data_IF_819147031869
#
_entry.id   IF_819147031869
#
_cell.length_a   1.000
_cell.length_b   1.000
_cell.length_c   1.000
_cell.angle_alpha   90.00
_cell.angle_beta   90.00
_cell.angle_gamma   90.00
#
_symmetry.space_group_name_H-M   'P 1'
#
loop_
_entity.id
_entity.type
_entity.pdbx_description
1 polymer ?
#
# COMPACT_ATOMS: atom_id res chain seq x y z
N UNK A 1 24.82 -20.19 -14.34
CA UNK A 1 24.48 -18.89 -13.08
C UNK A 1 23.47 -19.59 -12.75
N UNK A 2 23.36 -18.75 -11.13
CA UNK A 2 22.08 -19.32 -10.48
C UNK A 2 21.03 -17.67 -11.12
N UNK A 3 19.92 -18.06 -10.83
CA UNK A 3 18.87 -17.08 -10.43
C UNK A 3 18.80 -16.34 -9.41
N UNK A 4 18.95 -16.98 -8.07
CA UNK A 4 18.69 -16.04 -7.02
C UNK A 4 19.30 -14.34 -6.85
N UNK A 5 20.78 -14.27 -6.91
CA UNK A 5 20.48 -12.76 -6.96
C UNK A 5 19.98 -12.16 -7.58
N UNK A 6 20.05 -12.35 -8.99
CA UNK A 6 18.60 -11.42 -10.12
C UNK A 6 17.30 -11.33 -9.39
N UNK A 7 16.81 -12.80 -9.08
CA UNK A 7 15.48 -12.25 -8.64
C UNK A 7 15.62 -11.89 -7.25
N UNK A 8 16.48 -11.53 -6.12
CA UNK A 8 16.24 -10.70 -5.03
C UNK A 8 16.43 -9.18 -5.38
N UNK A 9 17.49 -9.16 -6.43
CA UNK A 9 17.32 -7.56 -6.98
C UNK A 9 15.82 -7.61 -8.08
N UNK A 10 15.67 -8.08 -8.85
CA UNK A 10 14.39 -7.72 -9.04
C UNK A 10 13.27 -7.64 -8.07
N UNK A 11 13.13 -8.49 -7.47
CA UNK A 11 11.77 -8.50 -6.34
C UNK A 11 12.22 -6.88 -5.38
N UNK A 12 13.74 -6.79 -5.41
CA UNK A 12 13.99 -4.88 -4.54
C UNK A 12 13.51 -3.85 -5.81
N UNK A 13 14.27 -4.14 -6.69
CA UNK A 13 13.13 -2.71 -7.72
C UNK A 13 11.67 -2.89 -7.50
N UNK A 14 11.13 -4.51 -7.93
CA UNK A 14 9.43 -4.21 -7.62
C UNK A 14 8.60 -3.24 -6.62
N UNK A 15 9.60 -3.77 -5.15
CA UNK A 15 9.06 -3.32 -4.10
C UNK A 15 9.03 -1.80 -3.68
N UNK A 16 10.48 -0.99 -4.31
CA UNK A 16 10.71 0.47 -4.79
C UNK A 16 9.65 0.80 -5.34
N UNK A 17 9.07 -0.14 -6.30
CA UNK A 17 8.19 0.54 -7.75
C UNK A 17 9.28 1.20 -8.34
N UNK A 18 10.25 -0.04 -9.38
CA UNK A 18 11.38 0.47 -10.31
C UNK A 18 10.90 -0.61 -11.08
N UNK A 19 9.34 -0.68 -11.58
CA UNK A 19 8.80 -1.69 -12.41
C UNK A 19 9.75 -2.16 -13.75
N UNK A 20 9.84 -0.73 -14.65
CA UNK A 20 10.28 -0.72 -15.82
C UNK A 20 12.36 -1.18 -15.76
N UNK A 21 12.64 -0.67 -14.11
CA UNK A 21 14.24 -0.83 -14.01
C UNK A 21 14.20 -2.99 -13.71
N UNK A 22 12.95 -3.38 -13.68
CA UNK A 22 12.96 -4.79 -12.69
C UNK A 22 13.11 -5.82 -14.22
N UNK A 23 12.17 -5.21 -14.97
CA UNK A 23 12.12 -5.46 -16.46
C UNK A 23 13.22 -5.25 -17.57
N UNK A 24 13.97 -3.93 -17.15
CA UNK A 24 15.61 -4.27 -17.97
C UNK A 24 16.33 -5.30 -17.34
N UNK A 25 16.24 -5.57 -16.04
CA UNK A 25 17.19 -5.86 -15.39
C UNK A 25 16.96 -7.65 -16.23
N UNK A 26 15.62 -8.08 -16.27
CA UNK A 26 15.17 -9.58 -16.29
C UNK A 26 15.53 -9.52 -17.81
N UNK A 27 15.59 -8.28 -18.80
CA UNK A 27 16.76 -8.41 -19.73
C UNK A 27 17.34 -8.92 -19.90
N UNK A 28 18.46 -8.56 -18.81
CA UNK A 28 19.92 -8.56 -18.86
C UNK A 28 20.43 -9.95 -18.29
N UNK A 29 19.51 -10.53 -17.69
CA UNK A 29 19.57 -11.69 -17.18
C UNK A 29 19.76 -12.38 -18.08
N UNK A 30 18.39 -12.71 -18.99
CA UNK A 30 18.40 -13.67 -20.29
C UNK A 30 19.74 -13.58 -20.86
N UNK A 31 20.30 -12.31 -21.35
CA UNK A 31 21.37 -11.96 -22.30
C UNK A 31 22.54 -12.65 -21.65
N UNK A 32 22.54 -13.14 -20.46
CA UNK A 32 23.72 -13.27 -19.14
C UNK A 32 23.45 -14.72 -19.34
N UNK A 33 22.57 -15.53 -20.13
CA UNK A 33 22.16 -16.92 -20.23
C UNK A 33 21.70 -17.22 -19.16
N UNK A 34 20.78 -16.24 -17.92
CA UNK A 34 20.77 -17.39 -16.64
C UNK A 34 18.83 -17.32 -17.33
N UNK A 35 18.75 -18.47 -16.70
CA UNK A 35 17.46 -19.51 -16.92
C UNK A 35 16.39 -18.82 -16.28
N UNK A 36 15.25 -18.22 -16.33
CA UNK A 36 14.17 -17.21 -15.23
C UNK A 36 13.89 -18.42 -14.72
N UNK A 37 12.92 -18.72 -13.33
CA UNK A 37 12.29 -19.65 -12.48
C UNK A 37 11.14 -19.13 -12.19
N UNK A 38 10.35 -19.79 -11.20
CA UNK A 38 8.93 -19.22 -11.13
C UNK A 38 9.08 -18.18 -10.01
N UNK A 39 10.25 -17.80 -9.39
CA UNK A 39 10.32 -16.71 -8.45
C UNK A 39 10.63 -15.95 -8.98
N UNK A 40 11.13 -15.98 -10.23
CA UNK A 40 11.98 -14.52 -11.42
C UNK A 40 10.49 -14.38 -11.77
N UNK A 41 9.24 -15.06 -12.42
CA UNK A 41 8.20 -14.32 -12.93
C UNK A 41 7.14 -13.35 -11.34
N UNK A 42 7.33 -14.51 -10.40
CA UNK A 42 6.29 -13.55 -9.18
C UNK A 42 7.14 -12.57 -9.44
N UNK A 43 8.33 -12.29 -8.98
CA UNK A 43 9.17 -10.91 -8.81
C UNK A 43 9.11 -9.77 -10.04
N UNK A 44 8.60 -10.14 -11.04
CA UNK A 44 8.15 -9.31 -12.11
C UNK A 44 7.18 -8.53 -12.04
N UNK A 45 5.68 -9.96 -12.40
CA UNK A 45 4.95 -10.08 -11.85
C UNK A 45 4.45 -8.89 -10.66
N UNK A 46 4.91 -9.21 -9.77
CA UNK A 46 4.75 -8.21 -8.51
C UNK A 46 5.28 -6.96 -8.75
N UNK A 47 6.01 -6.18 -9.58
CA UNK A 47 6.97 -5.23 -10.35
C UNK A 47 6.31 -4.79 -10.84
N UNK A 48 5.59 -5.26 -12.12
CA UNK A 48 4.57 -4.33 -12.85
C UNK A 48 3.08 -4.44 -12.15
N UNK A 49 2.72 -4.94 -10.97
CA UNK A 49 1.69 -4.52 -10.26
C UNK A 49 2.29 -3.31 -9.16
N UNK A 50 3.13 -3.53 -9.29
CA UNK A 50 3.48 -2.13 -8.21
C UNK A 50 3.78 -1.00 -8.65
N UNK A 51 3.83 -1.08 -10.17
CA UNK A 51 4.28 0.07 -11.58
C UNK A 51 2.96 0.64 -12.70
N UNK A 52 2.28 -0.31 -12.84
CA UNK A 52 1.03 -0.72 -13.36
C UNK A 52 1.43 -0.54 -14.68
N UNK A 53 2.42 -1.60 -14.72
CA UNK A 53 2.67 -2.29 -15.96
C UNK A 53 1.92 -3.06 -16.49
N UNK A 54 0.41 -2.89 -17.09
CA UNK A 54 -0.31 -4.59 -17.17
C UNK A 54 0.00 -4.87 -18.40
N UNK A 55 0.28 -4.16 -19.55
CA UNK A 55 0.94 -4.86 -20.89
C UNK A 55 2.08 -5.67 -20.67
N UNK A 56 2.94 -5.54 -20.05
CA UNK A 56 4.20 -5.83 -19.36
C UNK A 56 4.21 -6.96 -18.58
N UNK A 57 2.96 -6.84 -17.77
CA UNK A 57 2.28 -8.14 -16.77
C UNK A 57 2.04 -9.47 -17.41
N UNK A 58 0.91 -9.06 -18.41
CA UNK A 58 0.50 -10.16 -19.28
C UNK A 58 1.32 -10.45 -19.99
N UNK A 59 2.07 -10.62 -20.17
CA UNK A 59 3.34 -10.27 -21.47
C UNK A 59 4.38 -11.56 -20.79
N UNK A 60 4.65 -10.91 -19.53
CA UNK A 60 5.45 -11.46 -18.47
C UNK A 60 4.20 -13.04 -17.87
N UNK A 61 3.41 -13.59 -18.01
CA UNK A 61 2.65 -14.50 -17.42
C UNK A 61 2.43 -15.57 -18.67
N UNK A 62 2.21 -14.33 -19.88
CA UNK A 62 2.06 -15.69 -21.01
C UNK A 62 3.30 -16.38 -21.64
N UNK A 63 4.44 -15.24 -21.69
CA UNK A 63 5.77 -15.98 -21.52
C UNK A 63 6.33 -17.21 -21.03
N UNK A 64 5.86 -16.96 -19.17
CA UNK A 64 6.27 -17.85 -18.28
C UNK A 64 5.73 -19.45 -18.86
N UNK A 65 4.63 -19.64 -19.43
CA UNK A 65 3.62 -20.44 -19.79
C UNK A 65 4.16 -20.97 -20.88
N UNK A 66 4.49 -20.35 -21.96
CA UNK A 66 4.65 -20.56 -23.61
C UNK A 66 6.16 -21.05 -23.71
N UNK A 67 7.01 -19.90 -23.15
CA UNK A 67 8.26 -20.55 -23.29
C UNK A 67 8.98 -20.68 -22.40
N UNK A 68 8.70 -20.98 -21.46
CA UNK A 68 9.91 -21.53 -20.08
C UNK A 68 8.88 -23.24 -19.93
N UNK A 69 7.31 -22.96 -20.19
CA UNK A 69 7.28 -24.19 -19.56
C UNK A 69 6.63 -23.91 -17.73
N UNK A 70 6.36 -23.00 -17.73
CA UNK A 70 6.58 -22.93 -16.50
C UNK A 70 4.68 -22.58 -15.84
N UNK A 71 4.59 -23.75 -14.72
CA UNK A 71 2.92 -23.74 -14.66
C UNK A 71 2.37 -22.80 -13.62
N UNK A 72 2.00 -21.76 -13.89
CA UNK A 72 1.26 -20.92 -12.91
C UNK A 72 0.44 -21.47 -11.34
N UNK A 73 1.08 -20.99 -10.13
CA UNK A 73 0.52 -21.17 -9.03
C UNK A 73 0.32 -19.84 -8.63
N UNK A 74 -0.80 -20.40 -7.67
CA UNK A 74 -1.15 -19.26 -6.90
C UNK A 74 -0.49 -17.43 -6.68
N UNK A 75 1.04 -17.50 -6.55
CA UNK A 75 1.27 -16.30 -6.23
C UNK A 75 1.15 -15.63 -7.26
N UNK A 76 1.98 -16.70 -8.74
CA UNK A 76 1.61 -15.60 -9.74
C UNK A 76 -0.19 -15.02 -10.19
N UNK A 77 -0.82 -16.19 -9.48
CA UNK A 77 -2.39 -15.84 -10.21
C UNK A 77 -2.45 -14.83 -9.35
N UNK A 78 -2.11 -14.17 -8.39
CA UNK A 78 -2.46 -13.10 -7.15
C UNK A 78 -2.12 -12.46 -7.77
N UNK A 79 -0.57 -12.24 -7.92
CA UNK A 79 -0.10 -10.72 -8.60
C UNK A 79 -0.56 -10.29 -10.10
N UNK A 80 -1.14 -11.16 -10.90
CA UNK A 80 -2.37 -11.11 -11.62
C UNK A 80 -3.44 -10.36 -11.23
N UNK A 81 -4.15 -10.93 -10.34
CA UNK A 81 -5.13 -10.64 -10.02
C UNK A 81 -5.17 -9.00 -9.28
N UNK A 82 -3.89 -8.87 -8.72
CA UNK A 82 -3.11 -7.14 -8.18
C UNK A 82 -3.28 -6.38 -8.72
N UNK A 83 -2.53 -6.77 -10.47
CA UNK A 83 -2.19 -5.74 -11.50
C UNK A 83 -3.05 -5.44 -12.33
N UNK A 84 -4.02 -6.37 -12.83
CA UNK A 84 -5.53 -5.69 -13.23
C UNK A 84 -6.41 -4.79 -12.26
N UNK A 85 -6.52 -5.07 -10.89
CA UNK A 85 -7.39 -4.92 -10.03
C UNK A 85 -7.17 -3.36 -10.01
N UNK A 86 -5.23 -3.27 -9.94
CA UNK A 86 -5.12 -2.11 -9.29
C UNK A 86 -5.09 -1.16 -10.41
N UNK A 87 -5.11 -1.73 -11.59
CA UNK A 87 -5.16 -0.68 -13.23
C UNK A 87 -6.56 -0.63 -13.24
N UNK A 88 -7.63 -1.04 -12.55
CA UNK A 88 -9.02 -0.86 -12.44
C UNK A 88 -10.15 -2.14 -13.83
N UNK A 89 -8.96 -2.84 -13.94
CA UNK A 89 -9.68 -4.18 -14.81
C UNK A 89 -10.27 -5.17 -14.10
N UNK A 90 -11.24 -4.66 -13.12
CA UNK A 90 -12.02 -5.73 -12.06
C UNK A 90 -12.60 -6.75 -12.76
N UNK A 91 -13.15 -6.73 -13.75
CA UNK A 91 -14.02 -8.00 -14.33
C UNK A 91 -12.73 -8.69 -15.36
N UNK A 92 -11.31 -8.43 -15.30
CA UNK A 92 -10.70 -9.17 -16.11
C UNK A 92 -9.59 -9.47 -14.72
N UNK A 93 -9.84 -9.36 -13.69
CA UNK A 93 -9.19 -9.95 -12.48
C UNK A 93 -10.00 -10.82 -12.29
N UNK A 94 -11.53 -10.66 -12.12
CA UNK A 94 -12.53 -11.62 -11.08
C UNK A 94 -12.08 -13.05 -13.06
N UNK A 95 -12.16 -12.63 -13.84
CA UNK A 95 -12.38 -13.85 -14.67
C UNK A 95 -11.00 -14.65 -14.85
N UNK A 96 -9.58 -13.87 -14.18
CA UNK A 96 -8.35 -14.96 -13.88
C UNK A 96 -8.70 -15.45 -12.92
N UNK A 97 -9.27 -15.45 -11.36
CA UNK A 97 -9.61 -16.35 -10.97
C UNK A 97 -11.22 -17.15 -11.08
N UNK A 98 -11.64 -16.80 -11.90
CA UNK A 98 -13.22 -18.07 -12.30
C UNK A 98 -12.61 -18.85 -13.38
N UNK A 99 -10.69 -18.65 -14.14
CA UNK A 99 -10.56 -19.06 -14.98
C UNK A 99 -9.20 -20.26 -14.50
N UNK A 100 -8.77 -20.16 -13.41
CA UNK A 100 -7.46 -20.62 -13.09
C UNK A 100 -7.66 -22.28 -12.51
N UNK A 101 -6.71 -22.94 -12.85
CA UNK A 101 -6.41 -24.24 -12.52
C UNK A 101 -6.73 -25.29 -11.00
N UNK A 102 -6.63 -24.00 -10.30
CA UNK A 102 -5.76 -24.48 -8.74
C UNK A 102 -7.18 -23.56 -8.12
N UNK A 103 -7.59 -24.04 -6.98
CA UNK A 103 -8.15 -23.50 -5.99
C UNK A 103 -7.91 -22.27 -5.57
N UNK A 104 -8.43 -20.78 -5.87
CA UNK A 104 -8.32 -19.55 -4.93
C UNK A 104 -7.99 -19.90 -3.57
N UNK A 105 -6.84 -18.99 -2.92
CA UNK A 105 -6.62 -19.06 -1.68
C UNK A 105 -6.93 -17.46 -1.18
N UNK A 106 -6.44 -17.09 0.01
CA UNK A 106 -6.86 -15.70 0.77
C UNK A 106 -6.31 -14.82 -0.28
N UNK A 107 -4.62 -15.28 -1.03
CA UNK A 107 -4.31 -13.85 -1.27
C UNK A 107 -4.79 -13.68 -2.22
N UNK A 108 -4.98 -14.40 -3.58
CA UNK A 108 -5.85 -14.51 -4.34
C UNK A 108 -7.37 -13.48 -4.63
N UNK A 109 -8.23 -13.58 -3.41
CA UNK A 109 -9.08 -13.49 -2.65
C UNK A 109 -8.79 -11.73 -2.41
N UNK A 110 -7.91 -11.99 -1.73
CA UNK A 110 -7.47 -10.18 -1.10
C UNK A 110 -6.87 -9.51 -2.12
N UNK A 111 -6.16 -9.51 -2.92
CA UNK A 111 -6.20 -9.05 -4.25
C UNK A 111 -7.27 -8.20 -4.78
N UNK A 112 -8.02 -8.95 -4.66
CA UNK A 112 -9.48 -9.00 -5.79
C UNK A 112 -10.13 -7.76 -4.76
N UNK A 113 -10.24 -8.02 -3.45
CA UNK A 113 -10.61 -6.83 -2.70
C UNK A 113 -10.14 -5.79 -2.18
N UNK A 114 -9.11 -5.80 -2.51
CA UNK A 114 -7.92 -4.33 -2.26
C UNK A 114 -8.29 -3.65 -3.67
N UNK A 115 -7.92 -4.49 -4.75
CA UNK A 115 -9.04 -3.71 -6.03
C UNK A 115 -10.26 -2.87 -5.79
N UNK A 116 -11.16 -3.42 -5.32
CA UNK A 116 -12.67 -2.97 -5.30
C UNK A 116 -12.73 -1.99 -4.21
N UNK A 117 -11.48 -1.82 -3.03
CA UNK A 117 -11.43 -0.65 -2.45
C UNK A 117 -11.19 0.64 -3.29
N UNK A 118 -10.09 0.23 -3.92
CA UNK A 118 -9.54 1.54 -4.73
C UNK A 118 -10.54 1.58 -5.41
N UNK A 119 -11.30 0.98 -6.26
CA UNK A 119 -12.31 1.70 -7.54
C UNK A 119 -13.59 1.65 -7.29
N UNK A 120 -13.68 0.94 -5.49
CA UNK A 120 -15.45 1.68 -5.20
C UNK A 120 -16.34 0.15 -5.09
N UNK A 121 -15.68 -0.84 -5.70
CA UNK A 121 -16.91 -1.88 -6.28
C UNK A 121 -17.15 -2.59 -5.63
N UNK A 122 -18.67 -2.15 -4.99
CA UNK A 122 -19.13 -2.62 -3.54
C UNK A 122 -19.65 -4.30 -4.22
N UNK A 123 -20.46 -4.52 -4.93
CA UNK A 123 -20.95 -5.74 -5.70
C UNK A 123 -20.07 -7.20 -5.24
N UNK A 124 -18.75 -6.68 -5.98
CA UNK A 124 -17.44 -7.46 -6.24
C UNK A 124 -16.83 -7.53 -4.61
N UNK A 125 -17.02 -6.60 -4.14
CA UNK A 125 -16.39 -6.45 -2.49
C UNK A 125 -16.69 -7.48 -1.67
N UNK A 126 -18.05 -7.42 -1.97
CA UNK A 126 -18.62 -8.23 -1.03
C UNK A 126 -18.63 -9.83 -1.28
N UNK A 127 -18.57 -10.33 -2.59
CA UNK A 127 -18.61 -11.06 -3.27
C UNK A 127 -17.54 -12.02 -2.66
N UNK A 128 -16.00 -11.29 -2.83
CA UNK A 128 -14.80 -11.41 -2.47
C UNK A 128 -14.53 -11.81 -0.92
N UNK A 129 -15.20 -10.90 -0.24
CA UNK A 129 -15.56 -10.91 1.41
C UNK A 129 -15.88 -12.35 1.39
N UNK A 130 -17.25 -13.08 1.36
CA UNK A 130 -17.63 -13.84 1.60
C UNK A 130 -16.69 -15.02 1.41
N UNK A 131 -15.92 -15.33 0.24
CA UNK A 131 -14.84 -16.20 0.18
C UNK A 131 -13.25 -16.11 1.07
N UNK A 132 -13.37 -14.84 1.60
CA UNK A 132 -12.51 -14.98 2.30
C UNK A 132 -12.84 -15.02 3.65
N UNK A 133 -14.02 -15.11 3.95
CA UNK A 133 -14.63 -14.97 5.42
C UNK A 133 -14.58 -16.52 5.21
N UNK A 134 -14.77 -17.59 4.26
CA UNK A 134 -14.67 -19.07 4.30
C UNK A 134 -13.50 -19.64 4.55
N UNK A 135 -12.57 -18.80 4.11
CA UNK A 135 -10.99 -19.16 3.98
C UNK A 135 -9.97 -19.04 5.03
N UNK A 136 -10.43 -17.62 5.18
CA UNK A 136 -9.53 -17.01 6.50
C UNK A 136 -10.61 -16.20 7.70
N UNK A 137 -11.72 -17.21 8.25
CA UNK A 137 -12.42 -16.47 8.93
C UNK A 137 -11.75 -15.27 10.23
N UNK A 138 -10.87 -15.47 10.47
CA UNK A 138 -9.81 -15.16 12.00
C UNK A 138 -9.38 -13.75 11.44
N UNK A 139 -9.12 -13.72 10.56
CA UNK A 139 -8.12 -12.49 9.57
C UNK A 139 -9.11 -11.63 9.50
N UNK A 140 -8.66 -10.34 10.58
CA UNK A 140 -9.40 -9.18 10.72
C UNK A 140 -8.95 -8.61 9.72
N UNK A 141 -8.11 -7.95 9.63
CA UNK A 141 -7.82 -7.68 8.22
C UNK A 141 -8.91 -7.48 7.10
N UNK A 142 -9.54 -8.32 6.62
CA UNK A 142 -11.09 -8.50 5.59
C UNK A 142 -11.90 -7.38 6.30
N UNK A 143 -12.73 -7.82 7.25
CA UNK A 143 -13.71 -7.18 8.38
C UNK A 143 -13.06 -5.44 7.83
N UNK A 144 -12.37 -5.35 8.31
CA UNK A 144 -11.78 -3.91 8.07
C UNK A 144 -12.06 -3.54 6.83
N UNK A 145 -11.28 -4.12 5.69
CA UNK A 145 -11.32 -3.59 4.48
C UNK A 145 -12.76 -3.74 3.88
N UNK A 146 -13.43 -4.44 4.05
CA UNK A 146 -15.12 -4.54 3.78
C UNK A 146 -15.90 -3.53 4.57
N UNK A 147 -15.49 -3.40 5.97
CA UNK A 147 -16.01 -1.95 6.48
C UNK A 147 -16.03 -1.05 6.02
N UNK A 148 -14.37 -0.14 5.71
CA UNK A 148 -14.03 0.41 4.83
C UNK A 148 -14.88 0.77 3.36
N UNK A 149 -14.84 -0.01 2.62
CA UNK A 149 -15.48 -0.05 1.59
C UNK A 149 -17.46 0.37 1.92
N UNK A 150 -17.98 -0.48 2.89
CA UNK A 150 -19.32 0.05 2.49
C UNK A 150 -19.57 1.50 3.32
N UNK A 151 -18.52 1.80 4.21
CA UNK A 151 -18.44 3.37 4.60
C UNK A 151 -18.29 4.53 3.59
N UNK A 152 -17.25 4.36 2.89
CA UNK A 152 -17.25 4.73 1.66
C UNK A 152 -18.36 5.04 0.45
N UNK A 153 -19.19 4.22 0.56
CA UNK A 153 -20.43 4.13 -0.44
C UNK A 153 -21.90 4.55 0.57
N UNK A 154 -21.57 4.90 1.83
CA UNK A 154 -22.62 5.06 2.60
C UNK A 154 -23.32 3.88 2.84
N UNK A 155 -23.14 2.45 3.29
CA UNK A 155 -23.66 1.93 3.67
C UNK A 155 -23.31 0.72 5.10
N UNK A 156 -23.72 1.81 6.06
CA UNK A 156 -23.68 1.68 7.42
C UNK A 156 -24.50 0.64 7.76
N UNK A 157 -25.12 0.42 7.28
CA UNK A 157 -26.35 -1.04 7.97
C UNK A 157 -25.15 -2.27 7.55
N UNK A 158 -24.61 -2.24 6.33
CA UNK A 158 -23.93 -3.53 6.29
C UNK A 158 -22.54 -3.37 7.19
N UNK A 159 -21.79 -1.97 6.98
CA UNK A 159 -20.76 -1.96 8.23
C UNK A 159 -21.07 -2.32 9.31
N UNK A 160 -21.99 -2.11 10.44
CA UNK A 160 -22.41 -2.05 11.54
C UNK A 160 -22.71 -3.60 11.73
N UNK A 161 -23.29 -4.81 10.58
CA UNK A 161 -23.40 -6.34 10.33
C UNK A 161 -21.68 -6.56 10.60
N UNK A 162 -20.85 -6.41 9.68
CA UNK A 162 -19.46 -6.93 9.52
C UNK A 162 -18.74 -6.17 10.85
N UNK A 163 -18.70 -5.56 11.14
CA UNK A 163 -18.32 -5.07 12.85
C UNK A 163 -18.75 -5.99 13.68
N UNK A 164 -19.87 -6.17 14.10
CA UNK A 164 -20.57 -7.01 14.74
C UNK A 164 -20.12 -8.35 14.37
N UNK A 165 -20.17 -8.83 13.05
CA UNK A 165 -19.61 -10.28 12.74
C UNK A 165 -18.50 -10.31 13.44
N UNK A 166 -16.94 -9.36 13.33
CA UNK A 166 -15.49 -9.74 13.58
C UNK A 166 -15.71 -9.49 15.26
N UNK A 167 -16.17 -8.51 16.37
CA UNK A 167 -16.78 -8.14 17.31
C UNK A 167 -16.81 -9.83 18.04
N UNK A 168 -17.99 -10.80 17.32
CA UNK A 168 -18.52 -12.04 17.93
C UNK A 168 -17.43 -12.77 18.08
N UNK A 169 -16.67 -13.21 16.86
CA UNK A 169 -15.28 -13.48 16.76
C UNK A 169 -14.50 -13.57 17.33
N UNK A 170 -14.25 -12.41 18.19
CA UNK A 170 -13.48 -11.96 19.26
C UNK A 170 -12.12 -11.10 18.79
N UNK A 171 -12.16 -10.74 17.36
CA UNK A 171 -11.30 -10.33 16.41
C UNK A 171 -11.17 -8.82 16.57
N UNK A 172 -9.89 -8.26 16.94
CA UNK A 172 -9.60 -6.94 17.01
C UNK A 172 -8.58 -6.36 16.47
N UNK A 173 -8.84 -5.38 15.64
CA UNK A 173 -7.85 -5.16 14.70
C UNK A 173 -6.50 -4.35 15.58
N UNK A 174 -5.97 -4.41 15.20
CA UNK A 174 -4.28 -3.75 15.87
C UNK A 174 -4.12 -2.22 15.28
N UNK A 175 -3.98 -1.26 16.20
CA UNK A 175 -3.73 0.19 16.11
C UNK A 175 -2.54 0.26 14.90
N UNK A 176 -2.79 1.30 14.15
CA UNK A 176 -1.89 1.80 12.91
C UNK A 176 -1.20 2.53 13.71
N UNK A 177 0.42 2.29 13.65
CA UNK A 177 1.65 3.10 14.26
C UNK A 177 2.56 3.24 13.03
N UNK A 178 3.16 4.42 13.36
CA UNK A 178 4.65 4.56 12.37
C UNK A 178 5.61 4.89 13.63
N UNK A 179 6.93 4.06 13.60
CA UNK A 179 8.36 4.73 14.00
C UNK A 179 9.01 5.11 13.57
N UNK A 180 9.68 6.17 14.14
CA UNK A 180 11.15 6.90 13.42
C UNK A 180 12.73 6.33 14.34
N UNK A 181 13.59 6.41 13.81
CA UNK A 181 14.73 5.99 14.78
C UNK A 181 15.79 7.33 14.73
N UNK A 182 15.75 8.00 15.96
CA UNK A 182 16.76 9.17 15.93
C UNK A 182 17.68 8.90 17.46
N UNK A 183 19.03 9.47 16.99
CA UNK A 183 19.47 8.99 17.98
C UNK A 183 19.89 7.56 18.13
N UNK A 184 19.61 6.72 17.46
CA UNK A 184 19.73 5.20 18.03
C UNK A 184 18.47 5.11 19.09
N UNK A 185 17.17 5.94 19.45
CA UNK A 185 16.15 5.48 20.06
C UNK A 185 15.26 5.38 19.02
N UNK A 186 14.50 4.62 18.90
CA UNK A 186 12.98 4.29 18.28
C UNK A 186 11.91 4.99 19.07
N UNK A 187 11.03 5.92 18.22
CA UNK A 187 10.19 6.83 18.87
C UNK A 187 8.37 5.97 18.09
N UNK A 188 7.78 5.73 18.91
CA UNK A 188 6.73 5.07 18.20
C UNK A 188 5.24 5.90 18.25
N UNK A 189 4.48 6.27 17.32
CA UNK A 189 3.50 7.01 17.37
C UNK A 189 2.65 6.20 17.02
N UNK A 190 1.40 6.48 17.46
CA UNK A 190 -0.30 6.39 17.28
C UNK A 190 -0.97 7.13 16.48
N UNK A 191 -1.82 7.18 15.83
CA UNK A 191 -3.01 8.33 15.59
C UNK A 191 -3.60 9.05 16.50
N UNK A 192 -3.57 10.34 16.63
CA UNK A 192 -3.45 11.48 17.69
C UNK A 192 -3.13 11.36 18.94
N UNK A 193 -1.61 10.84 19.00
CA UNK A 193 -1.15 10.39 20.55
C UNK A 193 -0.60 11.95 20.67
N UNK A 194 -0.58 12.10 22.02
CA UNK A 194 -0.64 13.01 22.92
C UNK A 194 0.17 13.09 23.87
N UNK A 195 1.46 11.49 24.08
CA UNK A 195 1.51 11.54 25.12
C UNK A 195 3.26 11.36 24.97
N UNK A 196 3.40 12.02 23.56
CA UNK A 196 5.25 11.72 23.56
C UNK A 196 6.14 13.40 24.35
N UNK A 197 6.67 12.97 24.81
CA UNK A 197 7.37 14.61 25.28
C UNK A 197 7.49 15.46 25.04
N UNK A 198 7.69 15.63 23.51
CA UNK A 198 7.65 16.65 22.79
C UNK A 198 6.39 16.79 21.75
N UNK A 199 5.53 16.58 22.84
CA UNK A 199 4.33 16.75 21.68
C UNK A 199 3.66 17.72 21.37
N UNK A 200 4.09 18.81 22.36
CA UNK A 200 3.84 20.32 21.61
C UNK A 200 4.41 20.54 20.59
N UNK A 201 5.66 20.49 20.78
CA UNK A 201 6.79 20.88 19.45
C UNK A 201 6.24 20.47 18.39
N UNK A 202 5.90 18.89 18.01
CA UNK A 202 5.59 18.40 17.07
C UNK A 202 3.77 18.57 16.49
N UNK A 203 3.21 19.25 17.26
CA UNK A 203 1.94 19.83 16.96
C UNK A 203 2.10 20.77 16.28
N UNK A 204 2.65 21.78 17.02
CA UNK A 204 2.89 23.27 16.25
C UNK A 204 3.85 23.20 14.96
N UNK A 205 4.95 21.98 14.93
CA UNK A 205 5.43 21.79 13.45
C UNK A 205 4.44 21.14 12.49
N UNK A 206 3.42 20.03 13.01
CA UNK A 206 2.55 19.75 11.90
C UNK A 206 1.39 21.15 11.77
N UNK A 207 1.28 21.87 12.28
CA UNK A 207 -0.08 23.15 12.15
C UNK A 207 1.00 24.22 11.00
N UNK A 208 2.18 24.22 11.42
CA UNK A 208 3.62 25.14 10.21
C UNK A 208 3.23 24.45 8.42
N UNK A 209 3.61 22.91 9.35
CA UNK A 209 3.51 22.33 7.74
C UNK A 209 2.75 22.58 6.97
N UNK A 210 1.22 22.25 7.64
CA UNK A 210 -0.62 22.29 6.64
C UNK A 210 -0.59 23.69 6.64
N UNK A 211 0.16 24.82 7.11
CA UNK A 211 -0.12 25.98 6.39
C UNK A 211 0.42 26.33 5.40
N UNK A 212 1.55 26.00 5.59
CA UNK A 212 2.44 25.88 4.07
C UNK A 212 2.42 24.69 2.82
N UNK A 213 1.58 23.57 3.02
CA UNK A 213 1.33 23.08 2.12
C UNK A 213 -0.15 23.22 1.68
N UNK A 214 -1.13 23.90 2.32
CA UNK A 214 -2.32 24.41 1.82
C UNK A 214 -1.80 26.08 1.07
N UNK A 215 -0.28 26.85 1.14
CA UNK A 215 -0.47 27.94 0.61
C UNK A 215 0.19 27.21 -0.82
N UNK A 216 0.44 26.02 -1.09
CA UNK A 216 1.42 25.20 -2.10
C UNK A 216 0.04 24.44 -2.98
N UNK A 217 -1.24 25.03 -2.08
CA UNK A 217 -2.10 24.11 -3.19
C UNK A 217 -2.82 22.63 -2.84
N UNK A 218 -1.97 22.21 -1.35
CA UNK A 218 -2.73 21.09 -1.09
C UNK A 218 -3.81 21.51 -0.44
N UNK A 219 -4.75 20.39 -0.80
CA UNK A 219 -6.20 20.16 -0.67
C UNK A 219 -6.10 18.86 0.75
N UNK A 220 -6.72 18.31 1.85
CA UNK A 220 -7.23 17.41 2.43
C UNK A 220 -8.22 16.58 1.49
N UNK A 221 -7.76 14.92 1.67
CA UNK A 221 -8.89 14.22 1.03
C UNK A 221 -9.05 13.69 2.32
N UNK A 222 -10.38 14.14 2.67
CA UNK A 222 -11.43 13.62 3.88
C UNK A 222 -12.37 12.29 3.78
N UNK A 223 -11.82 11.34 2.29
CA UNK A 223 -12.49 10.64 2.29
C UNK A 223 -11.47 9.19 2.76
N UNK A 224 -10.57 9.38 3.15
CA UNK A 224 -9.72 9.00 4.11
C UNK A 224 -9.68 9.19 5.70
N UNK A 225 -11.19 9.38 6.09
CA UNK A 225 -11.61 9.70 7.45
C UNK A 225 -13.21 8.71 7.50
N UNK A 226 -13.18 7.84 8.04
CA UNK A 226 -14.21 6.89 7.33
C UNK A 226 -15.39 7.22 9.04
N UNK A 227 -15.00 8.40 9.39
CA UNK A 227 -16.06 8.77 10.71
C UNK A 227 -17.43 9.71 10.38
N UNK A 228 -18.42 9.34 10.83
CA UNK A 228 -19.35 10.78 10.23
C UNK A 228 -19.33 11.71 11.61
N UNK A 229 -18.39 12.50 10.94
CA UNK A 229 -18.15 14.01 11.59
C UNK A 229 -17.87 14.90 10.80
N UNK A 230 -18.26 16.39 11.35
CA UNK A 230 -17.78 17.17 10.38
C UNK A 230 -16.31 17.69 9.78
N UNK A 231 -16.25 18.56 8.87
CA UNK A 231 -15.42 18.06 7.91
C UNK A 231 -13.60 18.76 8.52
N UNK A 232 -14.11 20.16 9.33
CA UNK A 232 -13.16 20.07 9.98
C UNK A 232 -12.39 18.92 10.98
N UNK A 233 -13.28 18.39 11.51
CA UNK A 233 -12.86 17.34 12.32
C UNK A 233 -12.33 16.25 11.86
N UNK A 234 -12.71 16.16 10.83
CA UNK A 234 -12.08 15.00 9.67
C UNK A 234 -10.65 15.21 8.95
N UNK A 235 -10.34 16.55 9.18
CA UNK A 235 -9.28 17.76 8.71
C UNK A 235 -8.18 17.49 9.55
N UNK A 236 -8.42 17.28 10.60
CA UNK A 236 -7.81 17.11 12.44
C UNK A 236 -6.95 16.40 11.86
N UNK A 237 -8.12 14.70 12.04
CA UNK A 237 -7.51 13.43 12.17
C UNK A 237 -6.87 13.50 10.91
N UNK A 238 -6.80 13.52 10.29
CA UNK A 238 -6.17 13.66 9.02
C UNK A 238 -4.76 14.29 9.68
N UNK A 239 -4.61 15.47 9.74
CA UNK A 239 -3.29 16.15 10.30
C UNK A 239 -2.55 15.62 11.43
N UNK A 240 -3.41 14.02 12.57
CA UNK A 240 -3.07 13.62 13.38
C UNK A 240 -2.64 12.35 13.08
N UNK A 241 -2.59 11.82 12.04
CA UNK A 241 -2.17 10.74 11.69
C UNK A 241 -1.03 10.52 11.90
N UNK A 242 -0.40 8.83 12.30
CA UNK A 242 0.70 8.62 13.17
C UNK A 242 1.94 8.97 12.04
N UNK A 243 2.21 8.78 10.61
CA UNK A 243 2.83 8.95 9.62
C UNK A 243 3.47 10.80 9.91
N UNK A 244 2.63 11.33 9.88
CA UNK A 244 2.78 12.69 9.96
C UNK A 244 3.34 13.30 11.37
N UNK A 245 2.96 12.80 12.48
CA UNK A 245 3.46 12.81 13.92
C UNK A 245 4.88 12.45 13.32
N UNK A 246 5.32 10.97 13.30
CA UNK A 246 6.35 11.26 13.24
C UNK A 246 7.22 11.63 12.16
N UNK A 247 6.67 11.77 11.11
CA UNK A 247 7.50 12.94 10.27
C UNK A 247 8.09 14.21 10.81
N UNK A 248 6.86 15.05 11.38
CA UNK A 248 7.10 16.56 12.08
C UNK A 248 8.04 16.56 13.07
N UNK A 249 8.08 14.65 14.21
CA UNK A 249 9.22 14.26 14.99
C UNK A 249 10.54 14.89 14.43
N UNK A 250 10.50 13.71 13.22
CA UNK A 250 11.57 13.56 12.43
C UNK A 250 11.94 15.02 12.54
N UNK A 251 11.79 15.87 11.63
CA UNK A 251 11.77 17.33 11.26
C UNK A 251 12.20 18.53 12.25
N UNK A 252 11.78 18.40 13.76
CA UNK A 252 12.26 18.74 14.97
C UNK A 252 13.64 18.28 15.57
N UNK A 253 13.88 17.00 14.79
CA UNK A 253 14.33 16.51 15.81
C UNK A 253 15.87 16.43 15.12
N UNK A 254 16.02 16.09 13.56
CA UNK A 254 17.53 16.00 13.00
C UNK A 254 17.97 16.85 12.20
N UNK A 255 18.85 17.16 12.15
CA UNK A 255 19.22 18.38 11.24
C UNK A 255 18.66 18.75 10.15
N UNK A 256 18.42 19.87 8.97
CA UNK A 256 18.09 20.42 7.66
C UNK A 256 18.82 19.26 7.01
N UNK A 257 18.21 19.55 5.58
CA UNK A 257 18.11 18.49 4.93
C UNK A 257 18.45 16.95 5.35
N UNK A 258 18.46 16.49 6.42
CA UNK A 258 18.60 15.02 6.81
C UNK A 258 17.56 14.03 6.33
N UNK A 259 18.00 12.96 5.61
CA UNK A 259 16.66 11.81 5.57
C UNK A 259 16.14 11.31 6.45
N UNK A 260 14.74 11.61 6.62
CA UNK A 260 13.70 11.41 7.63
C UNK A 260 13.92 9.49 6.47
N UNK A 261 13.24 8.49 7.71
CA UNK A 261 12.92 7.23 7.55
C UNK A 261 11.86 6.47 8.68
N UNK A 262 10.88 6.09 7.73
CA UNK A 262 9.54 5.71 8.89
C UNK A 262 9.31 4.64 8.46
N UNK A 263 8.63 3.58 9.60
CA UNK A 263 7.97 2.54 9.27
C UNK A 263 6.89 2.72 9.60
N UNK A 264 5.82 2.14 8.83
CA UNK A 264 4.58 1.93 9.06
C UNK A 264 4.23 0.70 8.92
N UNK A 265 3.04 0.57 10.19
CA UNK A 265 2.79 -1.15 10.06
C UNK A 265 1.43 -1.45 9.44
N UNK A 266 0.98 -0.14 8.55
CA UNK A 266 -0.01 -0.63 7.72
C UNK A 266 0.20 0.14 6.16
N UNK A 267 -0.33 0.08 5.42
CA UNK A 267 -0.63 1.20 4.52
C UNK A 267 -0.69 2.44 4.42
N UNK A 268 0.09 3.12 3.88
CA UNK A 268 -0.43 4.67 3.72
C UNK A 268 -1.20 4.67 3.12
N UNK A 269 -2.10 6.15 4.08
CA UNK A 269 -3.20 6.41 2.96
C UNK A 269 -2.92 7.29 1.83
N UNK A 270 -4.04 7.76 0.87
CA UNK A 270 -3.54 8.29 -0.21
C UNK A 270 -3.62 9.74 0.66
N UNK A 271 -4.14 10.79 0.73
CA UNK A 271 -3.95 11.61 1.84
C UNK A 271 -2.73 11.87 2.64
N UNK A 272 -2.17 11.13 3.35
CA UNK A 272 -0.73 11.01 4.00
C UNK A 272 0.34 11.11 3.10
N UNK A 273 0.04 9.81 1.81
CA UNK A 273 0.73 10.13 0.85
C UNK A 273 1.26 11.21 -0.02
N UNK A 274 0.39 11.69 -0.15
CA UNK A 274 -0.10 13.68 -1.13
C UNK A 274 0.88 14.07 -0.40
N UNK A 275 0.44 14.26 1.14
CA UNK A 275 1.13 15.39 2.12
C UNK A 275 2.35 15.26 2.23
N UNK A 276 2.98 14.48 2.14
CA UNK A 276 4.68 13.37 2.44
C UNK A 276 5.28 13.86 1.20
N UNK A 277 4.58 14.35 0.09
CA UNK A 277 5.24 14.29 -1.19
C UNK A 277 5.56 15.75 -1.16
N UNK A 278 4.29 16.96 -0.59
CA UNK A 278 4.34 18.65 -0.52
C UNK A 278 5.33 18.48 1.05
N UNK A 279 5.41 18.02 2.08
CA UNK A 279 6.35 18.34 3.35
C UNK A 279 7.73 17.98 2.35
N UNK A 280 8.32 16.99 1.50
CA UNK A 280 9.56 16.51 0.88
C UNK A 280 9.89 17.70 0.20
N UNK A 281 8.94 18.61 -0.76
CA UNK A 281 8.97 19.88 -0.96
C UNK A 281 9.82 21.35 -0.28
N UNK A 282 8.69 21.17 0.45
CA UNK A 282 8.63 22.44 1.70
C UNK A 282 10.14 22.16 2.76
N UNK A 283 10.38 20.81 2.72
CA UNK A 283 11.73 20.89 3.64
C UNK A 283 12.80 20.33 3.13
N UNK A 284 13.02 20.49 1.71
CA UNK A 284 14.30 20.29 0.77
C UNK A 284 14.85 18.52 1.67
N UNK A 285 13.65 17.56 2.22
CA UNK A 285 14.20 16.33 2.53
C UNK A 285 13.83 15.64 1.62
N UNK A 286 14.76 14.45 1.61
CA UNK A 286 14.59 12.88 0.95
C UNK A 286 13.65 12.31 2.42
N UNK A 287 12.22 11.62 2.27
CA UNK A 287 11.42 11.03 3.32
C UNK A 287 11.00 9.53 2.53
N UNK A 288 11.55 8.81 3.45
CA UNK A 288 11.32 7.12 2.90
C UNK A 288 10.10 6.80 4.06
N UNK A 289 9.67 6.00 3.75
CA UNK A 289 8.50 5.66 4.40
C UNK A 289 8.32 3.85 3.78
N UNK A 290 8.45 3.28 4.49
CA UNK A 290 8.20 1.89 4.56
C UNK A 290 6.88 1.28 4.90
N UNK A 291 5.83 0.95 4.42
CA UNK A 291 4.80 0.62 4.27
C UNK A 291 4.48 -0.96 4.73
N UNK A 292 3.03 -1.51 5.06
CA UNK A 292 3.17 -2.95 4.99
C UNK A 292 3.24 -3.39 3.59
N UNK A 293 3.10 -2.54 2.83
CA UNK A 293 3.28 -3.16 1.07
C UNK A 293 4.62 -2.78 0.46
N UNK A 294 5.22 -1.88 0.84
CA UNK A 294 5.88 -1.31 -0.23
C UNK A 294 7.35 -0.40 0.34
N UNK A 295 8.30 0.19 -0.57
CA UNK A 295 9.24 1.48 -0.04
C UNK A 295 8.30 2.60 -0.61
N UNK A 296 8.44 4.18 0.00
CA UNK A 296 7.95 4.87 -0.47
C UNK A 296 9.18 5.75 -0.71
N UNK A 297 9.76 6.34 -1.69
CA UNK A 297 10.58 7.72 -1.39
C UNK A 297 10.14 8.98 -1.78
N UNK A 298 9.70 9.94 -1.16
CA UNK A 298 9.94 11.18 -1.16
C UNK A 298 10.39 12.24 -1.67
N UNK A 299 10.78 12.68 -2.69
CA UNK A 299 11.90 13.65 -2.78
C UNK A 299 11.42 14.92 -3.68
N UNK A 300 12.03 16.17 -3.54
CA UNK A 300 11.55 17.45 -4.22
C UNK A 300 9.21 17.44 -4.77
N UNK A 301 9.20 16.83 -3.78
CA UNK A 301 7.66 16.83 -4.15
C UNK A 301 7.16 15.39 -5.42
N UNK A 302 8.05 14.41 -5.37
CA UNK A 302 7.77 13.83 -6.07
C UNK A 302 7.80 12.15 -5.07
N UNK A 303 6.67 11.15 -5.73
CA UNK A 303 6.99 9.98 -5.08
C UNK A 303 7.89 8.55 -6.38
N UNK A 304 8.58 8.07 -5.91
CA UNK A 304 9.02 6.68 -6.69
C UNK A 304 8.08 5.76 -7.00
N UNK A 305 6.95 5.99 -6.16
CA UNK A 305 5.45 4.99 -7.22
C UNK A 305 4.71 5.47 -8.01
N UNK A 306 4.83 6.97 -8.29
CA UNK A 306 4.09 7.44 -9.64
C UNK A 306 2.57 8.03 -9.16
N UNK A 307 2.96 7.74 -7.77
CA UNK A 307 1.49 7.81 -7.54
C UNK A 307 0.42 6.32 -7.59
N UNK A 308 1.29 5.70 -7.85
CA UNK A 308 0.62 4.29 -8.17
C UNK A 308 0.45 3.45 -7.12
N UNK A 309 0.02 3.22 -5.99
CA UNK A 309 0.70 2.05 -5.36
C UNK A 309 -1.40 1.49 -4.67
#
# INVERSE_FOLDING_TARGET
>A
MSSVPWNAVISCLGIHGHGEKALKLFNEMLVEGVKPDHVTFVSLLSACSHSGLVDEGQWCFRMMQEEYGIKPSLKHYGCMVDLLGRAGHLEMAYNVIKNMPIQPDASVWGALLGACRIHGNYELSTFASDRLFEVEPENVGYYVLLSNIYANVGKWEDLDKVRSLARNRGLRKTPGWSSIEVNNKVDVFYTGNQTHPKCEEIYNELKVLTTKMKSLGYIPDLSFVLQDVEDDEKEHMLTSHSERLAIAFGIISTPPKSTIRIFKNLRVCGDCHNATKFISRITEREIIVRDSNRFHHFKDGICSCGDYW
#
